data_IF_810401087163
#
_entry.id   IF_810401087163
#
_cell.length_a   1.000
_cell.length_b   1.000
_cell.length_c   1.000
_cell.angle_alpha   90.00
_cell.angle_beta   90.00
_cell.angle_gamma   90.00
#
_symmetry.space_group_name_H-M   'P 1'
#
loop_
_entity.id
_entity.type
_entity.pdbx_description
1 polymer ?
#
# COMPACT_ATOMS: atom_id res chain seq x y z
N UNK A 1 5.74 20.78 14.22
CA UNK A 1 4.42 20.07 14.94
C UNK A 1 3.15 20.14 14.15
N UNK A 2 2.24 21.22 13.40
CA UNK A 2 1.29 21.13 12.62
C UNK A 2 1.15 20.18 12.06
N UNK A 3 2.56 19.57 10.60
CA UNK A 3 2.53 18.80 9.90
C UNK A 3 1.66 17.32 10.15
N UNK A 4 2.10 16.86 11.38
CA UNK A 4 2.42 15.90 11.99
C UNK A 4 0.72 15.40 12.46
N UNK A 5 -0.13 16.47 12.48
CA UNK A 5 -1.53 16.45 12.73
C UNK A 5 -2.62 16.34 11.56
N UNK A 6 -1.74 16.98 10.10
CA UNK A 6 -2.55 17.35 9.27
C UNK A 6 -2.54 15.53 8.61
N UNK A 7 -1.12 14.74 8.71
CA UNK A 7 -1.23 13.05 8.07
C UNK A 7 -1.80 12.11 9.18
N UNK A 8 -2.21 12.28 10.65
CA UNK A 8 -2.76 11.81 11.18
C UNK A 8 -4.54 12.04 10.79
N UNK A 9 -4.94 13.23 10.47
CA UNK A 9 -6.15 13.40 9.95
C UNK A 9 -5.98 12.59 8.23
N UNK A 10 -5.66 12.38 7.82
CA UNK A 10 -6.00 12.12 6.34
C UNK A 10 -5.93 10.90 6.94
N UNK A 11 -4.87 10.00 8.01
CA UNK A 11 -4.95 8.39 8.08
C UNK A 11 -6.73 8.35 8.75
N UNK A 12 -7.05 9.11 9.37
CA UNK A 12 -8.40 8.85 10.35
C UNK A 12 -9.54 9.12 8.99
N UNK A 13 -9.31 9.82 8.38
CA UNK A 13 -10.37 10.18 7.24
C UNK A 13 -10.60 8.63 6.28
N UNK A 14 -9.41 8.02 5.75
CA UNK A 14 -9.30 6.91 5.26
C UNK A 14 -9.42 5.51 6.02
N UNK A 15 -9.48 5.76 7.35
CA UNK A 15 -10.06 4.37 7.85
C UNK A 15 -11.76 4.31 8.18
N UNK A 16 -12.51 5.29 8.19
CA UNK A 16 -13.51 5.58 8.11
C UNK A 16 -14.47 5.77 6.80
N UNK A 17 -14.01 5.83 5.98
CA UNK A 17 -14.40 5.19 4.75
C UNK A 17 -13.89 4.15 4.17
N UNK A 18 -13.44 2.93 4.83
CA UNK A 18 -13.04 1.59 4.34
C UNK A 18 -14.39 0.94 5.45
N UNK A 19 -14.37 1.42 6.62
CA UNK A 19 -15.81 0.67 7.67
C UNK A 19 -17.05 0.72 7.03
N UNK A 20 -17.21 2.39 6.55
CA UNK A 20 -18.33 2.10 5.94
C UNK A 20 -18.25 1.12 4.51
N UNK A 21 -17.81 0.94 3.73
CA UNK A 21 -18.08 -0.51 3.15
C UNK A 21 -18.21 -1.48 2.99
N UNK A 22 -17.86 -1.93 4.33
CA UNK A 22 -18.06 -3.49 4.81
C UNK A 22 -19.20 -3.81 5.13
N UNK A 23 -19.91 -2.58 5.92
CA UNK A 23 -21.43 -2.96 6.17
C UNK A 23 -22.61 -3.58 5.21
N UNK A 24 -22.41 -2.86 4.11
CA UNK A 24 -23.45 -3.19 2.65
C UNK A 24 -23.34 -4.26 2.19
N UNK A 25 -21.92 -4.73 2.22
CA UNK A 25 -21.94 -6.42 1.31
C UNK A 25 -22.26 -7.76 1.61
N UNK A 26 -22.67 -7.85 3.27
CA UNK A 26 -23.05 -8.80 3.34
C UNK A 26 -24.27 -9.06 3.52
N UNK A 27 -25.41 -8.81 2.27
CA UNK A 27 -26.40 -9.42 2.43
C UNK A 27 -26.78 -9.80 0.87
N UNK A 28 -26.90 -11.19 0.20
CA UNK A 28 -27.65 -11.64 -0.83
C UNK A 28 -26.86 -11.74 -2.06
N UNK A 29 -26.38 -13.01 -2.50
CA UNK A 29 -26.54 -13.56 -3.71
C UNK A 29 -25.94 -14.99 -4.15
N UNK A 30 -26.42 -15.82 -3.77
CA UNK A 30 -26.03 -16.85 -4.59
C UNK A 30 -26.35 -17.86 -6.55
N UNK A 31 -25.00 -16.93 -6.54
CA UNK A 31 -25.12 -17.02 -7.87
C UNK A 31 -23.31 -16.74 -8.75
N UNK A 32 -23.11 -17.58 -9.41
CA UNK A 32 -21.49 -17.92 -10.01
C UNK A 32 -21.42 -16.39 -9.86
N UNK A 33 -21.65 -16.08 -10.73
CA UNK A 33 -21.27 -14.06 -10.82
C UNK A 33 -21.12 -13.49 -9.53
N UNK A 34 -22.06 -13.66 -8.92
CA UNK A 34 -21.75 -13.63 -7.13
C UNK A 34 -20.88 -13.80 -6.75
N UNK A 35 -20.18 -15.15 -6.79
CA UNK A 35 -19.03 -15.31 -6.21
C UNK A 35 -18.12 -15.02 -6.83
N UNK A 36 -17.76 -14.92 -8.32
CA UNK A 36 -16.64 -14.09 -9.07
C UNK A 36 -16.47 -12.25 -8.08
N UNK A 37 -17.86 -11.70 -8.59
CA UNK A 37 -17.37 -10.35 -8.06
C UNK A 37 -17.20 -10.55 -6.38
N UNK A 38 -17.69 -11.52 -5.28
CA UNK A 38 -17.78 -11.07 -3.98
C UNK A 38 -16.05 -11.50 -3.96
N UNK A 39 -15.42 -12.70 -4.46
CA UNK A 39 -14.04 -12.77 -4.59
C UNK A 39 -13.21 -11.49 -4.81
N UNK A 40 -13.85 -10.64 -5.67
CA UNK A 40 -12.49 -9.56 -6.06
C UNK A 40 -13.03 -8.67 -5.26
N UNK A 41 -14.07 -8.41 -4.44
CA UNK A 41 -14.22 -7.50 -3.12
C UNK A 41 -13.31 -8.44 -2.35
N UNK A 42 -13.19 -9.04 -1.56
CA UNK A 42 -12.34 -10.31 -0.96
C UNK A 42 -10.90 -9.47 -0.97
N UNK A 43 -10.63 -9.39 -2.36
CA UNK A 43 -9.01 -9.24 -2.66
C UNK A 43 -9.02 -8.08 -3.07
N UNK A 44 -9.70 -6.90 -3.20
CA UNK A 44 -9.43 -5.89 -3.28
C UNK A 44 -9.52 -5.15 -1.72
N UNK A 45 -10.54 -5.59 -1.24
CA UNK A 45 -10.08 -5.35 0.70
C UNK A 45 -9.23 -5.68 1.55
N UNK A 46 -8.82 -6.98 1.14
CA UNK A 46 -7.42 -8.12 1.69
C UNK A 46 -6.31 -6.54 1.16
N UNK A 47 -6.36 -6.47 -0.43
CA UNK A 47 -5.11 -5.47 -0.79
C UNK A 47 -5.01 -4.36 -0.18
N UNK A 48 -6.17 -3.43 -0.01
CA UNK A 48 -6.08 -2.60 0.37
C UNK A 48 -5.90 -2.26 2.36
N UNK A 49 -7.05 -2.88 2.82
CA UNK A 49 -6.53 -2.87 4.45
C UNK A 49 -5.09 -3.73 4.73
N UNK A 50 -4.50 -3.98 3.76
CA UNK A 50 -3.10 -5.28 4.22
C UNK A 50 -1.70 -4.53 4.03
N UNK A 51 -2.32 -3.03 3.27
CA UNK A 51 -0.92 -2.54 3.16
C UNK A 51 -0.62 -1.48 3.72
N UNK A 52 -1.13 -0.87 4.83
CA UNK A 52 -1.16 0.29 5.74
C UNK A 52 0.66 -0.49 6.58
N UNK A 53 1.13 -1.80 6.30
CA UNK A 53 2.04 -2.06 7.41
C UNK A 53 3.14 -1.46 6.50
N UNK A 54 3.46 -1.08 5.04
CA UNK A 54 4.49 -0.65 4.88
C UNK A 54 4.98 0.88 5.39
N UNK A 55 3.82 1.51 5.77
CA UNK A 55 4.20 3.26 6.20
C UNK A 55 4.25 3.10 7.44
N UNK A 56 4.01 1.96 8.18
CA UNK A 56 4.36 1.95 9.78
C UNK A 56 5.78 1.46 10.20
N UNK A 57 6.39 0.68 8.94
CA UNK A 57 7.73 0.11 9.14
C UNK A 57 8.88 1.18 8.42
N UNK A 58 8.27 2.12 7.66
CA UNK A 58 8.92 3.29 7.26
C UNK A 58 8.86 4.23 8.33
N UNK A 59 8.03 4.39 8.74
CA UNK A 59 8.08 5.65 9.41
C UNK A 59 9.35 5.52 10.89
N UNK A 60 9.04 3.69 11.26
CA UNK A 60 10.21 3.43 12.14
C UNK A 60 11.29 3.59 11.74
N UNK A 61 11.87 2.97 10.67
CA UNK A 61 13.05 3.40 9.80
C UNK A 61 13.42 4.64 9.70
N UNK A 62 12.53 5.57 9.35
CA UNK A 62 12.54 7.58 9.38
C UNK A 62 13.39 7.81 10.71
N UNK A 63 12.05 6.99 11.77
CA UNK A 63 12.61 7.86 13.63
C UNK A 63 14.50 7.29 13.96
N UNK A 64 14.73 5.71 13.11
CA UNK A 64 15.86 5.75 13.61
C UNK A 64 16.85 5.90 13.12
N UNK A 65 16.50 6.47 11.54
CA UNK A 65 17.28 7.79 10.93
C UNK A 65 17.78 9.31 11.61
N UNK A 66 16.56 9.84 12.15
CA UNK A 66 17.01 10.98 12.74
C UNK A 66 17.55 10.51 13.89
N UNK A 67 16.95 9.83 14.66
CA UNK A 67 17.62 9.41 16.45
C UNK A 67 19.41 8.81 16.14
N UNK A 68 19.84 8.59 15.09
CA UNK A 68 21.19 8.31 14.62
C UNK A 68 21.10 6.95 15.48
N UNK A 69 19.82 6.17 15.15
CA UNK A 69 19.79 4.70 16.01
C UNK A 69 20.67 3.52 14.72
N UNK A 70 20.47 2.20 15.02
CA UNK A 70 21.05 1.17 14.33
C UNK A 70 20.01 0.93 13.50
N UNK A 71 19.67 1.23 11.98
CA UNK A 71 19.08 1.40 10.75
C UNK A 71 18.71 -0.08 10.52
N UNK A 72 19.59 -0.98 10.31
CA UNK A 72 19.90 -1.97 9.85
C UNK A 72 18.42 -2.79 9.87
N UNK A 73 18.57 -2.98 10.94
CA UNK A 73 17.13 -4.21 11.05
C UNK A 73 15.88 -3.34 10.87
N UNK A 74 15.56 -2.35 10.85
CA UNK A 74 14.58 -1.56 10.26
C UNK A 74 14.38 -1.37 8.35
N UNK A 75 15.64 -1.41 7.94
CA UNK A 75 15.68 -1.65 6.32
C UNK A 75 15.45 -2.98 6.51
N UNK A 76 15.89 -4.01 6.79
CA UNK A 76 15.59 -5.57 6.48
C UNK A 76 14.08 -5.32 6.69
N UNK A 77 13.70 -5.03 7.45
CA UNK A 77 11.57 -4.78 7.59
C UNK A 77 11.05 -4.08 6.58
N UNK A 78 11.30 -2.88 6.19
CA UNK A 78 11.01 -2.16 5.38
C UNK A 78 11.35 -3.15 3.54
N UNK A 79 12.17 -3.61 3.57
CA UNK A 79 12.74 -4.40 2.24
C UNK A 79 12.20 -5.72 2.39
N UNK A 80 11.84 -6.81 3.58
CA UNK A 80 10.79 -7.82 3.78
C UNK A 80 9.30 -7.23 3.34
N UNK A 81 8.78 -5.91 3.62
CA UNK A 81 7.42 -5.62 3.57
C UNK A 81 7.17 -5.51 2.07
N UNK A 82 8.25 -4.80 1.84
CA UNK A 82 8.49 -4.39 -0.01
C UNK A 82 7.87 -5.80 -0.87
N UNK A 83 8.82 -6.14 -0.33
CA UNK A 83 8.80 -7.82 -1.09
C UNK A 83 7.12 -8.77 -0.89
N UNK A 84 6.55 -8.45 0.36
CA UNK A 84 5.54 -8.80 0.77
C UNK A 84 4.28 -8.25 -0.36
N UNK A 85 4.38 -6.93 -0.56
CA UNK A 85 3.44 -6.04 -1.24
C UNK A 85 3.44 -6.43 -2.62
N UNK A 86 4.85 -6.71 -3.04
CA UNK A 86 5.26 -6.94 -4.61
C UNK A 86 4.31 -7.99 -4.72
N UNK A 87 4.43 -9.34 -4.02
CA UNK A 87 3.49 -10.78 -4.11
C UNK A 87 2.04 -10.39 -4.19
N UNK A 88 1.76 -9.72 -2.93
CA UNK A 88 -0.03 -9.26 -3.03
C UNK A 88 -0.32 -8.85 -3.99
N UNK A 89 0.11 -7.60 -4.49
CA UNK A 89 0.01 -7.18 -5.80
C UNK A 89 0.10 -8.49 -6.99
N UNK A 90 0.97 -9.15 -7.25
CA UNK A 90 1.26 -10.05 -8.20
C UNK A 90 -0.59 -11.06 -8.13
N UNK A 91 -0.68 -11.21 -6.85
CA UNK A 91 -1.52 -12.70 -6.40
C UNK A 91 -3.20 -12.05 -7.29
N UNK A 92 -3.25 -10.59 -7.05
CA UNK A 92 -3.96 -9.73 -7.88
C UNK A 92 -4.41 -10.08 -9.35
N UNK A 93 -3.06 -10.31 -10.25
CA UNK A 93 -3.51 -11.00 -11.52
C UNK A 93 -3.87 -12.14 -12.09
N UNK A 94 -4.24 -12.97 -10.95
CA UNK A 94 -4.71 -14.29 -11.15
C UNK A 94 -6.63 -13.88 -10.68
N UNK A 95 -7.06 -13.11 -9.91
CA UNK A 95 -8.50 -12.87 -9.93
C UNK A 95 -8.98 -11.80 -11.06
N UNK A 96 -7.96 -10.46 -11.05
CA UNK A 96 -8.35 -9.43 -12.01
C UNK A 96 -8.22 -10.02 -13.68
N UNK A 97 -8.80 -9.93 -14.92
CA UNK A 97 -8.13 -10.46 -15.62
C UNK A 97 -8.32 -9.02 -16.75
N UNK A 98 -7.94 -8.29 -15.98
CA UNK A 98 -8.35 -6.65 -16.59
C UNK A 98 -6.55 -6.02 -17.36
N UNK A 99 -7.14 -5.53 -18.11
CA UNK A 99 -5.36 -4.72 -18.83
C UNK A 99 -4.93 -3.74 -18.06
N UNK A 100 -6.04 -3.06 -17.34
CA UNK A 100 -5.77 -1.51 -17.09
C UNK A 100 -5.28 -1.80 -15.38
N UNK A 101 -6.01 -3.14 -14.87
CA UNK A 101 -5.71 -3.64 -13.66
C UNK A 101 -4.19 -4.10 -13.80
N UNK A 102 -3.51 -5.04 -14.76
CA UNK A 102 -2.49 -5.17 -14.53
C UNK A 102 -1.67 -4.52 -15.01
N UNK A 103 -1.86 -2.95 -15.76
CA UNK A 103 -0.75 -2.11 -16.17
C UNK A 103 -0.61 -1.46 -14.54
N UNK A 104 -1.57 -1.29 -14.12
CA UNK A 104 -1.50 -0.96 -12.74
C UNK A 104 -0.98 -1.34 -11.74
N UNK A 105 -1.12 -2.87 -11.38
CA UNK A 105 -0.49 -3.40 -10.46
C UNK A 105 1.31 -2.94 -11.06
N UNK A 106 1.30 -3.25 -12.30
CA UNK A 106 2.92 -3.27 -12.52
C UNK A 106 3.85 -1.93 -12.20
N UNK A 107 2.63 -0.60 -12.23
CA UNK A 107 2.90 0.47 -11.89
C UNK A 107 3.28 0.86 -10.54
N UNK A 108 2.47 0.14 -9.61
CA UNK A 108 2.83 -0.08 -7.99
C UNK A 108 4.04 -1.09 -7.66
N UNK A 109 4.29 -2.15 -8.50
CA UNK A 109 5.16 -3.08 -8.02
C UNK A 109 6.42 -2.50 -8.29
N UNK A 110 6.73 -1.34 -9.71
CA UNK A 110 8.12 -0.35 -9.88
C UNK A 110 8.13 0.85 -8.95
N UNK A 111 6.85 1.49 -8.68
CA UNK A 111 7.43 2.34 -7.67
C UNK A 111 7.52 1.97 -6.28
N UNK A 112 7.12 0.56 -5.72
CA UNK A 112 8.03 -0.28 -4.61
C UNK A 112 9.03 -0.55 -4.85
N UNK A 113 9.39 -1.21 -5.96
CA UNK A 113 11.48 -1.50 -6.06
C UNK A 113 11.81 -0.22 -6.17
N UNK A 114 11.38 0.95 -6.39
CA UNK A 114 12.10 2.19 -6.45
C UNK A 114 12.15 2.63 -5.63
N UNK A 115 11.53 2.58 -5.13
CA UNK A 115 11.36 2.77 -3.11
C UNK A 115 12.52 2.10 -2.11
N UNK A 116 12.66 1.09 -2.75
CA UNK A 116 13.51 -0.19 -1.76
C UNK A 116 14.65 0.64 -2.40
N UNK A 117 15.13 0.52 -3.77
CA UNK A 117 16.44 1.11 -4.17
C UNK A 117 17.05 2.28 -3.05
N UNK A 118 16.23 3.07 -2.77
CA UNK A 118 16.75 4.22 -2.11
C UNK A 118 16.66 4.15 -0.65
N UNK A 119 16.50 2.66 0.10
CA UNK A 119 16.09 2.48 1.58
C UNK A 119 17.87 1.99 1.65
N UNK A 120 18.69 1.80 1.01
CA UNK A 120 20.06 1.83 1.07
C UNK A 120 21.32 3.12 1.04
N UNK A 121 20.63 4.33 0.88
CA UNK A 121 21.01 5.78 0.31
C UNK A 121 20.31 6.79 1.07
N UNK A 122 19.16 6.27 2.31
CA UNK A 122 18.41 6.59 3.31
C UNK A 122 19.34 6.84 4.42
N UNK A 123 20.54 6.45 4.85
CA UNK A 123 21.08 6.68 6.04
C UNK A 123 21.59 7.89 6.41
N UNK A 124 21.97 9.06 5.01
CA UNK A 124 21.77 10.51 4.95
C UNK A 124 20.70 10.79 5.64
N UNK A 125 20.55 11.79 6.32
CA UNK A 125 19.77 12.77 6.40
C UNK A 125 18.62 13.82 5.38
N UNK A 126 19.76 14.35 4.93
CA UNK A 126 19.83 14.55 3.40
C UNK A 126 19.39 14.87 1.78
N UNK A 127 19.52 12.96 2.38
CA UNK A 127 18.27 12.46 1.11
C UNK A 127 17.13 12.08 1.56
N UNK A 128 16.63 12.38 2.89
CA UNK A 128 15.24 11.59 3.21
C UNK A 128 14.07 12.67 2.53
N UNK A 129 14.31 13.93 1.60
CA UNK A 129 13.19 14.37 1.10
C UNK A 129 12.95 13.20 -0.04
N UNK A 130 13.81 12.88 -0.87
CA UNK A 130 13.86 12.20 -2.06
C UNK A 130 13.25 10.88 -1.46
N UNK A 131 13.50 10.15 -0.59
CA UNK A 131 12.90 8.79 -0.26
C UNK A 131 11.57 9.21 0.42
N UNK A 132 10.92 10.30 0.96
CA UNK A 132 9.42 10.53 1.29
C UNK A 132 8.96 10.80 0.07
N UNK A 133 9.41 11.29 -1.12
CA UNK A 133 8.91 11.30 -2.33
C UNK A 133 8.41 9.87 -3.07
N UNK A 134 9.78 9.07 -2.78
CA UNK A 134 9.44 7.73 -3.45
C UNK A 134 8.16 6.79 -2.24
N UNK A 135 8.00 7.11 -1.21
CA UNK A 135 7.01 6.71 -0.77
C UNK A 135 5.72 6.80 -0.79
N UNK A 136 5.66 8.41 -1.06
CA UNK A 136 4.67 8.81 -1.45
C UNK A 136 4.23 8.31 -3.10
N UNK A 137 4.89 8.13 -3.64
CA UNK A 137 4.76 7.71 -5.02
C UNK A 137 4.18 6.41 -5.10
N UNK A 138 4.85 5.53 -3.69
CA UNK A 138 3.97 4.02 -3.31
C UNK A 138 2.80 4.44 -3.13
N UNK A 139 2.57 5.26 -2.38
CA UNK A 139 0.81 5.49 -1.90
C UNK A 139 0.29 5.83 -2.85
N UNK A 140 0.50 6.80 -3.43
CA UNK A 140 -0.45 6.95 -4.85
C UNK A 140 -0.59 6.20 -5.90
N UNK A 141 0.07 5.36 -5.94
CA UNK A 141 0.19 3.95 -6.80
C UNK A 141 -0.87 2.70 -6.15
N UNK A 142 -0.99 2.87 -5.15
CA UNK A 142 -1.24 1.93 -4.36
C UNK A 142 -2.86 2.54 -4.34
N UNK A 143 -3.33 3.94 -3.93
CA UNK A 143 -4.59 4.09 -4.31
C UNK A 143 -4.98 4.12 -5.94
N UNK A 144 -4.29 4.41 -6.75
CA UNK A 144 -4.44 4.22 -8.45
C UNK A 144 -5.11 2.62 -8.29
N UNK A 145 -4.39 2.18 -8.12
CA UNK A 145 -4.48 0.37 -8.29
C UNK A 145 -6.03 -0.26 -7.30
N UNK A 146 -5.60 0.76 -6.15
CA UNK A 146 -7.23 0.06 -5.42
C UNK A 146 -8.74 0.74 -6.09
N UNK A 147 -8.00 1.85 -6.95
CA UNK A 147 -9.42 2.51 -7.59
C UNK A 147 -9.53 1.79 -8.78
N UNK A 148 -8.47 1.18 -9.21
CA UNK A 148 -8.88 0.26 -10.30
C UNK A 148 -9.60 -1.00 -10.11
N UNK A 149 -9.24 -1.78 -9.14
CA UNK A 149 -9.78 -2.82 -8.49
C UNK A 149 -11.13 -2.45 -8.33
N UNK A 150 -11.10 -1.63 -7.79
CA UNK A 150 -13.09 -1.15 -7.11
C UNK A 150 -13.96 -0.94 -8.23
N UNK A 151 -13.02 -0.34 -9.38
CA UNK A 151 -14.24 -0.32 -10.68
C UNK A 151 -14.18 -1.50 -11.18
N UNK A 152 -13.22 -2.81 -11.20
CA UNK A 152 -13.53 -4.16 -12.16
C UNK A 152 -14.40 -5.12 -11.23
N UNK A 153 -14.87 -4.69 -9.98
CA UNK A 153 -15.65 -5.37 -8.80
C UNK A 153 -17.09 -5.65 -8.99
#
# INVERSE_FOLDING_TARGET
MKAWLESALVAAIISATISGLISVIGANVVDSRSKIRQTRIEQTLKFSTGNDQLFIVSQGYIKDIITSSDTKRDAETVHAEIGRQIRAAEDLKITFHDKEVDDAISAYEKSLTSYGDTIKEAVDPTKMKDWLERLGQVHDKQIELTNRLMKNV
#
